data_IF_452113283251
#
_entry.id   IF_452113283251
#
_cell.length_a   1.000
_cell.length_b   1.000
_cell.length_c   1.000
_cell.angle_alpha   90.00
_cell.angle_beta   90.00
_cell.angle_gamma   90.00
#
_symmetry.space_group_name_H-M   'P 1'
#
loop_
_entity.id
_entity.type
_entity.pdbx_description
1 polymer ?
#
# COMPACT_ATOMS: atom_id res chain seq x y z
N UNK A 1 -67.13 22.83 -28.95
CA UNK A 1 -65.74 22.35 -29.47
C UNK A 1 -65.14 21.85 -28.46
N UNK A 2 -64.09 20.99 -29.17
CA UNK A 2 -63.62 19.60 -27.84
C UNK A 2 -62.27 20.71 -27.24
N UNK A 3 -62.27 20.66 -25.76
CA UNK A 3 -61.45 18.86 -25.02
C UNK A 3 -60.14 19.20 -24.37
N UNK A 4 -59.61 20.28 -24.23
CA UNK A 4 -57.98 19.77 -23.69
C UNK A 4 -57.65 19.86 -22.19
N UNK A 5 -58.51 19.02 -21.55
CA UNK A 5 -57.80 18.95 -20.17
C UNK A 5 -56.68 18.10 -20.28
N UNK A 6 -55.52 18.90 -20.02
CA UNK A 6 -54.36 18.61 -19.64
C UNK A 6 -54.10 17.41 -18.12
N UNK A 7 -53.93 16.24 -18.31
CA UNK A 7 -53.85 15.74 -17.05
C UNK A 7 -52.40 15.75 -16.73
N UNK A 8 -52.17 16.39 -15.39
CA UNK A 8 -50.52 16.35 -15.47
C UNK A 8 -50.41 14.65 -14.73
N UNK A 9 -49.71 14.38 -15.41
CA UNK A 9 -49.23 12.99 -15.18
C UNK A 9 -48.06 12.56 -14.46
N UNK A 10 -47.91 12.38 -12.77
CA UNK A 10 -46.86 12.62 -11.77
C UNK A 10 -46.21 11.20 -12.39
N UNK A 11 -45.17 11.30 -12.62
CA UNK A 11 -43.98 10.42 -13.25
C UNK A 11 -44.13 9.76 -11.39
N UNK A 12 -44.04 9.02 -10.93
CA UNK A 12 -43.94 8.46 -9.76
C UNK A 12 -42.73 7.57 -9.86
N UNK A 13 -41.49 8.08 -9.13
CA UNK A 13 -40.11 7.82 -8.89
C UNK A 13 -40.31 6.26 -8.40
N UNK A 14 -40.10 5.42 -8.80
CA UNK A 14 -39.99 3.75 -8.22
C UNK A 14 -38.73 3.62 -8.16
N UNK A 15 -37.51 3.45 -6.71
CA UNK A 15 -36.62 3.04 -6.84
C UNK A 15 -35.64 4.02 -6.11
N UNK A 16 -35.87 3.99 -4.87
CA UNK A 16 -34.62 4.03 -3.82
C UNK A 16 -35.67 3.97 -2.45
N UNK A 17 -35.63 2.64 -2.21
CA UNK A 17 -35.95 2.09 -0.90
C UNK A 17 -34.75 2.05 0.45
N UNK A 18 -35.21 2.38 1.69
CA UNK A 18 -34.24 2.25 2.37
C UNK A 18 -34.04 1.01 2.42
N UNK A 19 -34.70 -0.16 2.18
CA UNK A 19 -34.61 -1.52 1.77
C UNK A 19 -33.58 -2.15 0.79
N UNK A 20 -33.66 -1.64 -0.33
CA UNK A 20 -32.72 -1.89 -1.70
C UNK A 20 -31.17 -1.27 -0.88
N UNK A 21 -31.27 -0.08 -0.22
CA UNK A 21 -29.79 0.07 0.54
C UNK A 21 -29.17 -0.49 1.28
N UNK A 22 -30.32 -1.13 2.37
CA UNK A 22 -29.49 -2.12 2.93
C UNK A 22 -29.28 -3.26 2.57
N UNK A 23 -29.93 -4.09 1.78
CA UNK A 23 -29.43 -5.21 0.54
C UNK A 23 -28.06 -4.96 0.16
N UNK A 24 -28.07 -3.60 -0.59
CA UNK A 24 -26.77 -3.16 -1.12
C UNK A 24 -25.37 -3.22 -0.16
N UNK A 25 -25.91 -2.32 1.19
CA UNK A 25 -24.74 -2.47 2.05
C UNK A 25 -24.42 -4.28 2.56
N UNK A 26 -25.18 -4.75 3.04
CA UNK A 26 -24.95 -5.97 3.54
C UNK A 26 -24.18 -6.78 2.20
N UNK A 27 -24.96 -6.78 0.75
CA UNK A 27 -23.97 -7.26 -0.15
C UNK A 27 -22.54 -6.98 -0.22
N UNK A 28 -22.23 -5.43 -0.07
CA UNK A 28 -21.24 -4.79 -0.12
C UNK A 28 -19.89 -5.61 1.40
N UNK A 29 -20.79 -5.40 2.42
CA UNK A 29 -20.17 -6.30 3.78
C UNK A 29 -19.28 -7.80 3.36
N UNK A 30 -20.35 -8.52 3.19
CA UNK A 30 -19.87 -9.56 2.85
C UNK A 30 -18.46 -9.76 1.90
N UNK A 31 -18.54 -8.97 0.54
CA UNK A 31 -17.19 -9.06 -0.34
C UNK A 31 -15.91 -8.25 0.59
N UNK A 32 -16.68 -7.16 1.50
CA UNK A 32 -14.92 -6.74 2.04
C UNK A 32 -14.32 -7.91 3.24
N UNK A 33 -15.42 -9.05 3.62
CA UNK A 33 -14.94 -9.70 4.54
C UNK A 33 -14.00 -10.86 3.37
N UNK A 34 -14.40 -11.14 2.23
CA UNK A 34 -13.94 -12.04 1.50
C UNK A 34 -12.59 -11.06 0.96
N UNK A 35 -12.65 -9.97 0.55
CA UNK A 35 -11.13 -9.57 0.17
C UNK A 35 -10.27 -9.12 0.35
N UNK A 36 -10.41 -8.13 1.75
CA UNK A 36 -9.31 -7.70 2.93
C UNK A 36 -8.49 -8.60 3.25
N UNK A 37 -8.85 -10.03 3.94
CA UNK A 37 -7.88 -10.75 4.62
C UNK A 37 -7.07 -10.89 3.29
N UNK A 38 -7.34 -10.77 1.82
CA UNK A 38 -6.20 -11.57 0.95
C UNK A 38 -5.47 -10.30 0.51
N UNK A 39 -6.50 -9.19 0.66
CA UNK A 39 -5.30 -7.61 0.42
C UNK A 39 -4.27 -7.15 1.42
N UNK A 40 -4.60 -8.00 2.41
CA UNK A 40 -3.68 -7.51 3.63
C UNK A 40 -2.71 -8.63 3.64
N UNK A 41 -2.71 -10.16 3.46
CA UNK A 41 -1.59 -10.96 2.72
C UNK A 41 -0.79 -10.51 1.67
N UNK A 42 -1.43 -9.86 0.55
CA UNK A 42 -0.78 -9.62 -0.30
C UNK A 42 0.68 -8.29 0.30
N UNK A 43 0.01 -7.52 0.98
CA UNK A 43 0.68 -6.28 1.21
C UNK A 43 2.24 -6.82 2.08
N UNK A 44 1.73 -7.70 3.12
CA UNK A 44 2.52 -8.48 3.75
C UNK A 44 3.66 -8.65 3.08
N UNK A 45 3.26 -9.22 1.48
CA UNK A 45 4.64 -10.38 1.14
C UNK A 45 4.98 -9.15 0.10
N UNK A 46 4.80 -8.33 -0.56
CA UNK A 46 5.31 -7.37 -0.81
C UNK A 46 6.37 -6.56 0.27
N UNK A 47 5.81 -6.06 1.16
CA UNK A 47 6.58 -6.09 2.49
C UNK A 47 7.86 -6.45 2.64
N UNK A 48 7.74 -8.03 2.95
CA UNK A 48 9.07 -8.91 3.21
C UNK A 48 9.53 -8.81 1.89
N UNK A 49 9.01 -8.90 0.68
CA UNK A 49 10.07 -8.70 -0.80
C UNK A 49 10.82 -7.01 -0.74
N UNK A 50 10.29 -6.14 -0.20
CA UNK A 50 10.65 -5.26 -0.43
C UNK A 50 11.64 -4.85 0.61
N UNK A 51 12.00 -5.97 1.60
CA UNK A 51 13.09 -5.79 2.88
C UNK A 51 13.82 -6.77 2.08
N UNK A 52 13.75 -7.61 1.96
CA UNK A 52 15.10 -8.28 1.34
C UNK A 52 15.65 -7.63 0.11
N UNK A 53 14.82 -6.58 -0.68
CA UNK A 53 15.23 -6.25 -1.88
C UNK A 53 16.44 -4.95 -1.21
N UNK A 54 16.07 -4.37 -0.10
CA UNK A 54 17.03 -3.55 0.74
C UNK A 54 18.10 -3.76 1.46
N UNK A 55 17.67 -5.43 2.06
CA UNK A 55 19.17 -6.15 2.54
C UNK A 55 20.30 -6.22 1.24
N UNK A 56 19.81 -6.55 0.50
CA UNK A 56 20.60 -6.58 -1.30
C UNK A 56 21.22 -5.62 -1.11
N UNK A 57 20.28 -4.61 -1.45
CA UNK A 57 20.89 -3.18 -1.80
C UNK A 57 21.85 -2.66 -0.63
N UNK A 58 21.62 -2.68 0.55
CA UNK A 58 22.77 -2.51 1.91
C UNK A 58 24.02 -3.67 1.41
N UNK A 59 24.12 -4.71 1.20
CA UNK A 59 25.30 -5.51 0.81
C UNK A 59 25.83 -4.59 -0.05
N UNK A 60 25.17 -4.43 -1.34
CA UNK A 60 25.99 -3.64 -2.50
C UNK A 60 26.43 -2.63 -2.05
N UNK A 61 25.63 -1.61 -1.58
CA UNK A 61 26.31 -0.01 -0.81
C UNK A 61 27.55 -0.88 0.18
N UNK A 62 27.75 -1.71 0.76
CA UNK A 62 28.57 -1.99 1.71
C UNK A 62 29.98 -2.49 1.06
N UNK A 63 29.74 -3.45 -0.20
CA UNK A 63 30.74 -4.03 -0.89
C UNK A 63 31.50 -2.40 -2.00
N UNK A 64 30.65 -1.48 -2.14
CA UNK A 64 31.45 -0.58 -2.86
C UNK A 64 32.04 0.19 -1.66
N UNK A 65 31.48 0.66 -0.77
CA UNK A 65 32.07 1.31 0.68
C UNK A 65 33.65 0.54 0.91
N UNK A 66 33.53 -0.95 0.78
CA UNK A 66 34.59 -1.65 1.30
C UNK A 66 35.68 -0.93 -0.38
N UNK A 67 35.51 -1.29 -1.75
CA UNK A 67 36.47 -0.91 -2.57
C UNK A 67 36.85 0.48 -2.89
N UNK A 68 36.08 1.31 -2.01
CA UNK A 68 36.63 2.64 -1.72
C UNK A 68 37.34 3.02 -1.02
N UNK A 69 37.34 2.69 0.62
CA UNK A 69 37.94 2.48 1.68
C UNK A 69 38.62 1.35 2.05
N UNK A 70 38.96 0.19 1.80
CA UNK A 70 39.44 -0.83 1.72
C UNK A 70 39.16 -1.38 2.99
N UNK A 71 38.12 -0.79 3.30
CA UNK A 71 37.53 -1.34 5.21
C UNK A 71 35.94 -1.68 4.85
N UNK A 72 35.59 -2.23 5.65
CA UNK A 72 33.82 -2.91 5.56
C UNK A 72 33.28 -1.83 6.54
N UNK A 73 31.73 -1.32 6.08
CA UNK A 73 31.80 -0.42 7.19
C UNK A 73 30.69 -1.17 8.37
N UNK A 74 30.82 -0.28 9.52
CA UNK A 74 30.43 -0.68 10.61
C UNK A 74 29.17 -0.76 10.88
N UNK A 75 28.85 0.32 10.83
CA UNK A 75 27.16 0.46 10.92
C UNK A 75 26.18 1.15 9.31
N UNK A 76 25.60 1.05 9.31
CA UNK A 76 24.74 1.93 8.71
C UNK A 76 24.64 3.33 8.22
N UNK A 77 25.05 3.72 9.52
CA UNK A 77 25.81 5.25 9.61
C UNK A 77 26.37 5.70 8.58
N UNK A 78 27.72 4.59 8.57
CA UNK A 78 29.24 5.03 7.61
C UNK A 78 28.44 5.01 6.29
N UNK A 79 27.15 4.24 6.39
CA UNK A 79 27.18 3.82 4.42
C UNK A 79 26.52 5.56 4.23
N UNK A 80 25.38 5.69 5.05
CA UNK A 80 24.94 7.38 5.34
C UNK A 80 25.75 8.42 4.82
N UNK A 81 26.99 8.54 6.05
CA UNK A 81 27.52 9.77 6.16
C UNK A 81 28.83 9.27 4.62
N UNK A 82 29.13 8.44 3.89
CA UNK A 82 29.61 8.18 2.31
C UNK A 82 28.26 8.45 1.48
N UNK A 83 27.14 8.97 1.65
CA UNK A 83 26.41 8.81 0.77
C UNK A 83 25.97 7.67 -0.51
N UNK A 84 26.17 6.47 0.10
CA UNK A 84 25.90 5.15 -0.55
C UNK A 84 24.35 4.78 -0.13
N UNK A 85 24.15 5.09 0.91
CA UNK A 85 22.16 4.88 0.98
C UNK A 85 21.33 6.10 1.62
N UNK A 86 20.63 6.66 1.02
CA UNK A 86 19.04 7.69 1.43
C UNK A 86 18.88 7.34 2.89
N UNK A 87 18.58 8.74 3.41
CA UNK A 87 18.52 9.04 4.85
C UNK A 87 16.78 7.88 4.96
N UNK A 88 16.18 7.49 4.15
CA UNK A 88 14.84 6.30 4.07
C UNK A 88 15.11 5.33 3.98
N UNK A 89 16.26 4.94 3.06
CA UNK A 89 16.48 3.80 3.18
C UNK A 89 17.18 3.27 4.51
N UNK A 90 18.26 4.01 5.22
CA UNK A 90 19.24 4.08 6.67
C UNK A 90 17.88 3.89 7.76
N UNK A 91 17.05 4.92 7.73
CA UNK A 91 15.66 5.24 8.67
C UNK A 91 14.99 3.36 8.83
N UNK A 92 14.84 2.80 7.17
CA UNK A 92 14.06 1.50 7.40
C UNK A 92 15.05 0.47 7.88
N UNK A 93 16.36 0.43 7.63
CA UNK A 93 17.36 -0.01 7.69
C UNK A 93 17.74 -0.38 9.16
N UNK A 94 17.51 0.36 9.78
CA UNK A 94 18.05 0.95 11.93
C UNK A 94 16.29 0.05 12.09
N UNK A 95 14.84 0.13 11.47
CA UNK A 95 14.13 -0.83 12.22
C UNK A 95 14.21 -1.59 11.91
N UNK A 96 14.69 -2.15 11.02
CA UNK A 96 14.83 -3.92 10.49
C UNK A 96 15.63 -4.53 11.00
N UNK A 97 16.64 -3.42 11.85
CA UNK A 97 17.99 -4.23 12.44
C UNK A 97 18.72 -5.01 11.48
N UNK A 98 18.99 -4.29 10.20
CA UNK A 98 19.47 -5.06 9.03
C UNK A 98 20.93 -4.81 9.02
N UNK A 99 21.96 -5.91 9.67
CA UNK A 99 23.11 -5.89 9.39
C UNK A 99 23.39 -5.80 8.60
N UNK A 100 24.77 -4.79 8.46
CA UNK A 100 25.72 -4.36 7.68
C UNK A 100 26.77 -5.47 7.81
N UNK A 101 27.34 -6.24 6.70
CA UNK A 101 28.54 -6.88 6.41
C UNK A 101 29.13 -6.76 5.81
#
# INVERSE_FOLDING_TARGET
MKWFKKRKKNKKYQGFTLLEMLIVLFVIAVLIILFVPNLIKQTDSINKQGDAALEKVIETQSEMYYLDHNERPKTTQDLFAGEYISKDQKDKADKLEIKVK
#
